data_IF_558724688483
#
_entry.id   IF_558724688483
#
_cell.length_a   1.000
_cell.length_b   1.000
_cell.length_c   1.000
_cell.angle_alpha   90.00
_cell.angle_beta   90.00
_cell.angle_gamma   90.00
#
_symmetry.space_group_name_H-M   'P 1'
#
loop_
_entity.id
_entity.type
_entity.pdbx_description
1 polymer ?
#
# COMPACT_ATOMS: atom_id res chain seq x y z
N UNK A 1 -15.34 5.97 -1.70
CA UNK A 1 -15.28 5.35 -0.74
C UNK A 1 -16.56 6.37 0.16
N UNK A 2 -17.48 5.90 0.51
CA UNK A 2 -18.53 6.15 1.37
C UNK A 2 -18.05 6.39 2.91
N UNK A 3 -17.29 5.91 3.43
CA UNK A 3 -17.36 5.91 4.94
C UNK A 3 -15.86 6.34 5.35
N UNK A 4 -14.91 7.24 4.89
CA UNK A 4 -13.58 7.05 5.49
C UNK A 4 -13.35 6.52 6.63
N UNK A 5 -14.00 7.06 8.16
CA UNK A 5 -12.99 6.59 9.22
C UNK A 5 -13.87 5.36 9.35
N UNK A 6 -14.63 4.25 8.60
CA UNK A 6 -15.43 2.84 9.11
C UNK A 6 -13.92 2.30 8.18
N UNK A 7 -13.85 2.56 6.51
CA UNK A 7 -12.55 2.28 5.96
C UNK A 7 -11.13 1.83 7.07
N UNK A 8 -11.10 2.93 7.46
CA UNK A 8 -9.51 2.73 7.99
C UNK A 8 -9.88 2.12 9.73
N UNK A 9 -11.04 2.11 10.07
CA UNK A 9 -11.39 0.81 11.09
C UNK A 9 -10.60 -0.38 10.59
N UNK A 10 -11.62 -0.91 9.17
CA UNK A 10 -11.09 -1.75 9.40
C UNK A 10 -10.03 -1.93 8.88
N UNK A 11 -9.08 -0.87 8.29
CA UNK A 11 -8.06 -1.86 8.12
C UNK A 11 -6.97 -1.97 8.93
N UNK A 12 -7.24 -0.71 10.50
CA UNK A 12 -6.28 -0.93 11.66
C UNK A 12 -6.76 -2.30 12.22
N UNK A 13 -7.92 -3.34 12.17
CA UNK A 13 -8.40 -4.23 12.79
C UNK A 13 -7.62 -5.22 12.00
N UNK A 14 -7.60 -5.27 10.52
CA UNK A 14 -6.59 -6.38 9.89
C UNK A 14 -5.26 -6.51 10.00
N UNK A 15 -4.86 -5.39 10.04
CA UNK A 15 -3.15 -4.99 10.28
C UNK A 15 -2.88 -5.70 12.06
N UNK A 16 -3.63 -5.55 12.95
CA UNK A 16 -3.47 -6.31 14.16
C UNK A 16 -3.51 -7.52 14.04
N UNK A 17 -4.29 -8.04 13.52
CA UNK A 17 -4.60 -9.48 13.25
C UNK A 17 -3.18 -10.01 12.56
N UNK A 18 -2.43 -9.32 11.39
CA UNK A 18 -1.44 -9.83 10.84
C UNK A 18 -0.51 -9.00 10.03
N UNK A 19 0.37 -8.09 10.32
CA UNK A 19 1.01 -7.28 10.25
C UNK A 19 1.17 -7.73 8.38
N UNK A 20 1.21 -6.32 7.26
CA UNK A 20 1.61 -6.18 6.11
C UNK A 20 3.14 -5.70 5.81
N UNK A 21 3.39 -5.60 6.73
CA UNK A 21 5.28 -5.27 6.86
C UNK A 21 6.09 -6.19 5.87
N UNK A 22 6.24 -5.93 5.07
CA UNK A 22 7.23 -7.06 4.53
C UNK A 22 8.99 -6.43 4.97
N UNK A 23 9.95 -7.04 4.53
CA UNK A 23 11.33 -7.24 4.66
C UNK A 23 12.17 -5.70 4.24
N UNK A 24 11.40 -4.87 3.30
CA UNK A 24 12.38 -3.86 2.53
C UNK A 24 11.13 -2.77 3.20
N UNK A 25 10.93 -2.65 4.64
CA UNK A 25 10.15 -1.66 5.04
C UNK A 25 8.70 -0.94 4.16
N UNK A 26 8.02 -1.72 3.21
CA UNK A 26 7.00 -1.48 2.90
C UNK A 26 5.53 -2.32 3.30
N UNK A 27 4.62 -1.58 3.93
CA UNK A 27 3.34 -2.33 3.62
C UNK A 27 2.26 -1.85 3.08
N UNK A 28 1.25 -3.06 3.09
CA UNK A 28 0.53 -3.23 2.45
C UNK A 28 -0.88 -2.98 3.14
N UNK A 29 -1.39 -2.39 3.86
CA UNK A 29 -2.52 -2.12 4.93
C UNK A 29 -3.84 -2.13 3.93
N UNK A 30 -4.82 -3.31 4.45
CA UNK A 30 -5.97 -3.40 3.08
C UNK A 30 -6.94 -3.80 3.73
N UNK A 31 -8.79 -3.56 3.53
CA UNK A 31 -9.27 -4.20 4.05
C UNK A 31 -10.39 -4.77 2.69
N UNK A 32 -11.14 -5.67 2.76
CA UNK A 32 -12.09 -6.16 2.43
C UNK A 32 -13.18 -5.38 2.84
N UNK A 33 -14.22 -4.67 1.63
CA UNK A 33 -14.78 -4.10 2.47
C UNK A 33 -16.37 -4.11 2.08
N UNK A 34 -17.08 -3.07 1.79
CA UNK A 34 -18.81 -3.29 0.82
C UNK A 34 -18.59 -1.71 1.16
N UNK A 35 -17.84 -1.11 1.53
CA UNK A 35 -17.61 0.84 1.49
C UNK A 35 -17.13 1.15 -0.06
N UNK A 36 -16.27 0.18 -1.15
CA UNK A 36 -16.43 1.03 -2.31
C UNK A 36 -16.92 -0.16 -3.29
N UNK A 37 -17.17 0.33 -4.43
CA UNK A 37 -17.43 -0.86 -5.45
C UNK A 37 -16.10 -1.28 -6.18
N UNK A 38 -14.87 -0.49 -6.18
CA UNK A 38 -13.98 -1.05 -7.18
C UNK A 38 -12.54 -1.06 -6.26
N UNK A 39 -11.86 -1.12 -6.60
CA UNK A 39 -10.19 -1.02 -5.70
C UNK A 39 -10.07 0.29 -5.75
N UNK A 40 -9.74 0.42 -4.79
CA UNK A 40 -9.25 2.27 -4.52
C UNK A 40 -7.76 2.01 -3.74
N UNK A 41 -6.79 2.23 -4.34
CA UNK A 41 -5.11 2.48 -3.65
C UNK A 41 -5.08 4.32 -3.31
N UNK A 42 -4.34 3.93 -2.25
CA UNK A 42 -3.44 5.20 -1.46
C UNK A 42 -1.96 5.00 -1.25
N UNK A 43 -1.63 5.88 -1.54
CA UNK A 43 0.02 5.65 -1.39
C UNK A 43 0.80 6.80 -0.29
N UNK A 44 2.07 6.12 0.19
CA UNK A 44 2.27 6.97 0.89
C UNK A 44 3.72 6.83 1.28
N UNK A 45 4.95 8.04 1.40
CA UNK A 45 5.82 7.86 1.82
C UNK A 45 6.90 7.99 2.80
N UNK A 46 7.79 8.20 3.31
CA UNK A 46 9.02 8.31 4.74
C UNK A 46 9.90 7.86 4.61
N UNK A 47 10.77 8.99 4.49
CA UNK A 47 12.43 8.53 4.19
C UNK A 47 12.72 8.38 5.77
N UNK A 48 12.25 8.98 6.77
CA UNK A 48 12.21 8.59 7.86
C UNK A 48 11.69 7.12 8.49
N UNK A 49 11.06 6.87 8.09
CA UNK A 49 9.74 5.90 7.78
C UNK A 49 8.82 6.15 9.22
N UNK A 50 7.94 5.26 8.82
CA UNK A 50 6.58 5.39 9.96
C UNK A 50 6.68 4.62 10.95
N UNK A 51 6.59 4.89 12.07
CA UNK A 51 6.68 3.52 12.90
C UNK A 51 5.28 2.91 12.65
N UNK A 52 5.79 1.50 13.03
CA UNK A 52 5.01 0.50 12.03
C UNK A 52 4.04 -0.29 13.06
N UNK A 53 4.82 -0.53 14.21
CA UNK A 53 4.36 -1.68 15.39
C UNK A 53 5.32 -1.36 16.58
N UNK A 54 4.94 -2.42 17.67
CA UNK A 54 5.53 -2.25 19.08
C UNK A 54 7.41 -2.65 19.18
N UNK A 55 7.64 -3.75 18.02
CA UNK A 55 8.73 -4.28 17.87
C UNK A 55 9.70 -3.15 17.25
N UNK A 56 9.47 -2.20 17.16
CA UNK A 56 10.29 -0.45 16.26
C UNK A 56 10.54 -0.93 14.76
N UNK A 57 9.57 -1.76 13.60
CA UNK A 57 9.92 -1.98 12.82
C UNK A 57 9.22 -0.56 12.33
N UNK A 58 9.57 0.13 10.96
CA UNK A 58 9.34 1.40 10.27
C UNK A 58 8.96 0.80 8.84
N UNK A 59 7.94 1.65 8.31
CA UNK A 59 7.54 1.21 6.85
C UNK A 59 7.68 2.30 6.40
N UNK A 60 8.56 2.70 5.11
CA UNK A 60 8.79 3.86 4.22
C UNK A 60 7.78 4.21 3.14
N UNK A 61 7.59 2.90 2.15
CA UNK A 61 6.56 3.10 1.37
C UNK A 61 5.34 2.34 2.24
N UNK A 62 4.40 2.79 1.64
CA UNK A 62 3.03 2.43 1.97
C UNK A 62 1.56 2.15 0.91
N UNK A 63 0.82 1.12 0.27
CA UNK A 63 0.14 1.15 -0.09
C UNK A 63 -0.91 0.27 0.67
N UNK A 64 -2.02 1.45 0.43
CA UNK A 64 -3.39 0.89 1.21
C UNK A 64 -4.63 0.67 0.18
N UNK A 65 -5.18 -0.48 0.64
CA UNK A 65 -5.71 -0.73 -0.65
C UNK A 65 -7.14 -1.08 0.05
N UNK A 66 -8.44 -0.62 -0.55
CA UNK A 66 -9.81 -1.12 -0.10
C UNK A 66 -10.45 -2.00 -1.42
N UNK A 67 -10.79 -3.05 -0.69
CA UNK A 67 -11.12 -3.71 -1.68
C UNK A 67 -12.41 -4.67 -1.39
N UNK A 68 -13.00 -3.99 -2.68
CA UNK A 68 -14.58 -4.84 -3.21
C UNK A 68 -14.65 -6.39 -2.92
N UNK A 69 -15.36 -7.50 -2.01
CA UNK A 69 -15.15 -8.83 -1.79
C UNK A 69 -15.12 -9.50 -2.92
N UNK A 70 -16.08 -9.03 -4.11
CA UNK A 70 -15.82 -9.36 -5.35
C UNK A 70 -14.62 -9.07 -5.89
N UNK A 71 -13.50 -8.70 -5.81
CA UNK A 71 -12.72 -8.01 -6.88
C UNK A 71 -11.40 -8.70 -6.10
N UNK A 72 -11.19 -9.48 -5.10
CA UNK A 72 -10.15 -10.12 -4.33
C UNK A 72 -9.12 -10.81 -5.22
N UNK A 73 -9.47 -11.15 -6.24
CA UNK A 73 -8.36 -11.88 -7.36
C UNK A 73 -7.59 -10.74 -7.98
N UNK A 74 -8.58 -9.59 -8.23
CA UNK A 74 -7.71 -8.31 -8.79
C UNK A 74 -7.09 -7.96 -8.08
N UNK A 75 -7.68 -7.47 -6.55
CA UNK A 75 -6.85 -7.77 -5.64
C UNK A 75 -4.97 -8.28 -5.47
N UNK A 76 -5.32 -9.53 -5.39
CA UNK A 76 -3.86 -10.46 -5.23
C UNK A 76 -2.77 -10.32 -6.26
N UNK A 77 -3.40 -10.14 -7.82
CA UNK A 77 -2.83 -9.11 -8.97
C UNK A 77 -1.87 -7.65 -8.61
N UNK A 78 -2.77 -6.87 -7.93
CA UNK A 78 -2.05 -5.66 -7.92
C UNK A 78 -0.99 -5.92 -6.78
N UNK A 79 -1.16 -6.36 -5.53
CA UNK A 79 -0.30 -6.56 -4.52
C UNK A 79 0.68 -7.18 -4.83
N UNK A 80 0.46 -8.02 -5.72
CA UNK A 80 1.88 -9.08 -6.20
C UNK A 80 2.65 -8.06 -7.39
N UNK A 81 2.15 -7.70 -8.04
CA UNK A 81 2.74 -6.41 -8.57
C UNK A 81 3.73 -5.41 -7.87
N UNK A 82 2.97 -4.81 -7.27
CA UNK A 82 3.61 -4.00 -6.37
C UNK A 82 4.76 -4.30 -5.46
N UNK A 83 4.37 -5.47 -4.60
CA UNK A 83 5.71 -6.02 -4.15
C UNK A 83 7.05 -6.35 -5.03
N UNK A 84 6.61 -7.07 -6.43
CA UNK A 84 7.82 -7.28 -7.17
C UNK A 84 8.01 -5.91 -7.29
N UNK A 85 7.64 -5.00 -7.42
CA UNK A 85 8.48 -3.83 -8.04
C UNK A 85 9.01 -3.00 -6.86
N UNK A 86 8.51 -3.38 -5.47
CA UNK A 86 9.36 -2.96 -4.43
C UNK A 86 10.46 -3.59 -3.63
N UNK A 87 10.64 -4.98 -4.31
CA UNK A 87 11.80 -5.87 -4.33
C UNK A 87 13.11 -5.05 -4.59
N UNK A 88 13.77 -4.40 -5.61
CA UNK A 88 14.16 -4.03 -6.01
C UNK A 88 14.63 -2.70 -5.38
N UNK A 89 16.01 -2.16 -4.77
CA UNK A 89 15.82 -1.16 -4.37
C UNK A 89 16.38 0.15 -4.95
N UNK A 90 16.38 0.15 -6.63
CA UNK A 90 16.61 1.05 -7.59
C UNK A 90 14.96 1.52 -7.45
N UNK A 91 13.66 0.53 -7.37
CA UNK A 91 12.41 1.29 -7.96
C UNK A 91 12.41 1.54 -6.37
N UNK A 92 12.39 1.41 -5.31
CA UNK A 92 11.78 1.72 -4.13
C UNK A 92 12.57 3.48 -3.91
N UNK A 93 13.91 3.33 -4.05
CA UNK A 93 14.46 4.44 -3.75
C UNK A 93 13.89 6.07 -5.55
N UNK A 94 13.13 5.43 -6.68
CA UNK A 94 13.01 6.05 -7.55
C UNK A 94 11.35 6.92 -6.82
N UNK A 95 10.99 5.53 -6.04
CA UNK A 95 9.52 6.43 -5.53
C UNK A 95 9.79 7.29 -4.24
N UNK A 96 10.94 6.71 -3.93
CA UNK A 96 10.87 8.01 -2.27
C UNK A 96 11.50 8.79 -2.83
N UNK A 97 12.29 9.19 -3.90
CA UNK A 97 12.89 10.50 -4.35
C UNK A 97 11.72 11.01 -5.37
N UNK A 98 10.95 10.44 -5.89
CA UNK A 98 9.60 11.58 -6.67
C UNK A 98 9.38 12.87 -5.67
N UNK A 99 9.37 13.92 -6.93
CA UNK A 99 9.11 15.27 -5.96
C UNK A 99 7.49 15.72 -6.00
N UNK A 100 6.57 14.84 -6.49
CA UNK A 100 5.07 15.13 -6.43
C UNK A 100 4.59 13.93 -6.27
N UNK A 101 2.99 14.41 -5.85
CA UNK A 101 2.49 12.72 -5.61
C UNK A 101 2.20 12.00 -7.34
N UNK A 102 2.06 12.92 -8.33
CA UNK A 102 1.70 12.88 -9.67
C UNK A 102 2.85 12.06 -10.14
N UNK A 103 4.39 12.87 -9.71
CA UNK A 103 5.40 12.09 -10.05
C UNK A 103 5.64 10.46 -9.37
N UNK A 104 5.25 10.79 -8.46
CA UNK A 104 5.12 9.03 -7.55
C UNK A 104 4.29 8.24 -8.54
N UNK A 105 3.16 8.75 -8.57
CA UNK A 105 2.20 7.55 -9.50
C UNK A 105 2.75 6.91 -10.82
N UNK A 106 3.36 8.03 -11.79
CA UNK A 106 3.42 7.58 -12.40
C UNK A 106 5.14 6.73 -12.78
N UNK A 107 5.78 7.22 -11.64
CA UNK A 107 7.15 6.03 -11.55
C UNK A 107 6.54 4.84 -11.30
N UNK A 108 5.26 4.51 -10.38
CA UNK A 108 4.67 3.28 -10.44
C UNK A 108 4.53 3.08 -11.37
N UNK A 109 3.67 3.35 -12.32
CA UNK A 109 2.97 3.35 -13.33
C UNK A 109 3.89 2.47 -14.36
N UNK A 110 4.81 3.31 -14.55
CA UNK A 110 5.63 2.71 -15.42
C UNK A 110 6.61 1.46 -14.95
N UNK A 111 7.08 1.31 -13.99
CA UNK A 111 7.43 0.28 -13.01
C UNK A 111 6.50 -1.02 -13.53
N UNK A 112 5.11 -0.68 -13.41
CA UNK A 112 4.47 -1.74 -13.71
C UNK A 112 3.82 -1.86 -14.94
N UNK A 113 4.25 -1.21 -15.81
CA UNK A 113 3.76 -1.16 -17.60
C UNK A 113 2.18 -1.18 -17.33
N UNK A 114 1.61 -0.58 -16.41
CA UNK A 114 -0.09 -0.49 -16.31
C UNK A 114 -0.23 0.12 -18.05
#
# INVERSE_FOLDING_TARGET
MLQPADFLAQVLARERVNSTLIENSVAFPHARTALVDQIALAVGRSRAGIPWNDKGERADLLFVVAVPQRLVNDYLVLVGTLARITQTEQQREALLAAATPAEFIETLRSAASF
#
